data_IF_961193875991
#
_entry.id   IF_961193875991
#
_cell.length_a   1.000
_cell.length_b   1.000
_cell.length_c   1.000
_cell.angle_alpha   90.00
_cell.angle_beta   90.00
_cell.angle_gamma   90.00
#
_symmetry.space_group_name_H-M   'P 1'
#
loop_
_entity.id
_entity.type
_entity.pdbx_description
1 polymer ?
#
# COMPACT_ATOMS: atom_id res chain seq x y z
N UNK A 1 -24.27 -16.85 -8.83
CA UNK A 1 -23.92 -16.68 -7.62
C UNK A 1 -24.31 -18.90 -7.64
N UNK A 2 -23.27 -19.61 -7.76
CA UNK A 2 -23.68 -20.26 -8.11
C UNK A 2 -24.24 -21.43 -6.79
N UNK A 3 -25.21 -22.30 -6.91
CA UNK A 3 -26.04 -22.77 -5.11
C UNK A 3 -24.89 -23.71 -5.21
N UNK A 4 -24.45 -24.30 -3.95
CA UNK A 4 -23.58 -25.46 -3.06
C UNK A 4 -24.28 -26.60 -3.25
N UNK A 5 -25.47 -26.37 -3.03
CA UNK A 5 -26.20 -27.96 -2.88
C UNK A 5 -26.83 -28.72 -4.55
N UNK A 6 -27.10 -27.67 -5.13
CA UNK A 6 -27.64 -28.08 -6.77
C UNK A 6 -26.74 -27.79 -7.52
N UNK A 7 -25.79 -26.68 -7.50
CA UNK A 7 -24.91 -26.21 -8.64
C UNK A 7 -25.69 -24.59 -9.48
N UNK A 8 -27.05 -24.88 -9.03
CA UNK A 8 -28.04 -23.77 -10.03
C UNK A 8 -27.42 -22.58 -9.38
N UNK A 9 -27.30 -21.63 -10.83
CA UNK A 9 -26.69 -20.50 -11.03
C UNK A 9 -27.59 -19.41 -10.34
N UNK A 10 -29.30 -19.19 -10.12
CA UNK A 10 -30.05 -18.79 -9.71
C UNK A 10 -30.64 -18.53 -8.39
N UNK A 11 -30.32 -17.79 -7.65
CA UNK A 11 -30.59 -17.38 -6.64
C UNK A 11 -31.00 -16.12 -5.70
N UNK A 12 -32.18 -15.48 -5.17
CA UNK A 12 -33.02 -14.84 -4.32
C UNK A 12 -32.21 -14.23 -3.02
N UNK A 13 -31.60 -13.05 -3.49
CA UNK A 13 -31.09 -12.14 -1.83
C UNK A 13 -32.22 -12.19 -0.84
N UNK A 14 -32.17 -12.68 0.27
CA UNK A 14 -33.32 -12.61 1.36
C UNK A 14 -32.98 -11.57 2.08
N UNK A 15 -31.42 -11.25 2.86
CA UNK A 15 -30.53 -10.52 3.80
C UNK A 15 -30.11 -10.10 3.33
N UNK A 16 -29.53 -9.08 3.80
CA UNK A 16 -28.08 -8.26 3.63
C UNK A 16 -27.60 -7.90 5.03
N UNK A 17 -26.67 -7.97 5.45
CA UNK A 17 -25.72 -7.17 6.29
C UNK A 17 -24.36 -6.66 6.28
N UNK A 18 -24.10 -5.83 6.92
CA UNK A 18 -22.87 -4.99 6.45
C UNK A 18 -21.88 -5.65 8.01
N UNK A 19 -20.67 -5.60 7.68
CA UNK A 19 -19.93 -6.24 8.81
C UNK A 19 -18.46 -5.34 8.67
N UNK A 20 -17.96 -5.02 9.00
CA UNK A 20 -16.06 -4.46 9.28
C UNK A 20 -15.65 -5.05 8.31
N UNK A 21 -15.26 -5.85 7.67
CA UNK A 21 -14.51 -6.67 6.69
C UNK A 21 -15.34 -7.82 5.61
N UNK A 22 -16.68 -7.09 5.39
CA UNK A 22 -17.62 -7.76 4.43
C UNK A 22 -18.61 -7.76 4.35
N UNK A 23 -19.48 -7.49 3.52
CA UNK A 23 -21.12 -8.06 3.09
C UNK A 23 -21.54 -9.10 3.23
N UNK A 24 -22.16 -9.49 4.03
CA UNK A 24 -23.18 -10.82 4.12
C UNK A 24 -24.48 -10.94 3.46
N UNK A 25 -24.36 -11.56 2.93
CA UNK A 25 -25.96 -12.04 1.77
C UNK A 25 -26.06 -13.30 2.18
N UNK A 26 -27.40 -13.65 2.86
CA UNK A 26 -28.22 -14.83 3.09
C UNK A 26 -28.88 -14.79 0.94
N UNK A 27 -28.58 -16.05 1.08
CA UNK A 27 -29.14 -16.50 -0.59
C UNK A 27 -30.48 -17.31 -0.61
N UNK A 28 -31.40 -17.43 -1.16
CA UNK A 28 -32.29 -18.90 -1.46
C UNK A 28 -31.97 -19.14 -2.43
N UNK A 29 -31.42 -20.78 -3.03
CA UNK A 29 -31.21 -21.44 -4.52
C UNK A 29 -32.88 -21.35 -4.95
N UNK A 30 -33.32 -20.75 -6.21
CA UNK A 30 -34.72 -21.05 -7.22
C UNK A 30 -34.97 -22.09 -7.40
N UNK A 31 -34.32 -23.05 -7.71
CA UNK A 31 -34.25 -24.60 -8.40
C UNK A 31 -34.19 -25.70 -7.04
N UNK A 32 -33.10 -25.61 -5.83
CA UNK A 32 -33.48 -26.57 -4.91
C UNK A 32 -34.23 -26.15 -3.44
N UNK A 33 -34.59 -24.49 -3.78
CA UNK A 33 -34.95 -24.06 -2.34
C UNK A 33 -34.28 -23.87 -1.04
N UNK A 34 -32.32 -24.44 -1.31
CA UNK A 34 -31.95 -24.65 0.21
C UNK A 34 -31.05 -23.11 0.23
N UNK A 35 -31.06 -22.56 1.64
CA UNK A 35 -30.56 -21.17 1.64
C UNK A 35 -29.18 -21.04 2.33
N UNK A 36 -28.34 -20.71 1.69
CA UNK A 36 -27.13 -20.44 1.74
C UNK A 36 -26.74 -18.83 2.12
N UNK A 37 -25.66 -18.70 2.74
CA UNK A 37 -24.87 -17.39 3.35
C UNK A 37 -23.81 -17.14 2.02
N UNK A 38 -23.76 -15.98 1.64
CA UNK A 38 -21.98 -15.30 0.84
C UNK A 38 -22.13 -14.35 1.37
N UNK A 39 -20.24 -14.59 1.10
CA UNK A 39 -19.41 -13.23 1.74
C UNK A 39 -19.53 -12.19 0.66
N UNK A 40 -19.03 -11.44 0.17
CA UNK A 40 -18.78 -10.50 -0.46
C UNK A 40 -17.18 -9.53 0.36
N UNK A 41 -16.67 -9.54 -0.34
CA UNK A 41 -15.04 -8.61 0.36
C UNK A 41 -14.85 -8.03 -0.74
N UNK A 42 -14.29 -6.54 -0.11
CA UNK A 42 -12.77 -6.30 -1.27
C UNK A 42 -11.91 -6.77 -1.19
N UNK A 43 -11.29 -7.27 -2.50
CA UNK A 43 -10.27 -7.84 -2.35
C UNK A 43 -9.23 -6.52 -2.27
N UNK A 44 -8.35 -7.08 -1.48
CA UNK A 44 -6.88 -5.59 -1.62
C UNK A 44 -6.16 -6.26 -2.73
N UNK A 45 -6.18 -6.65 -4.21
CA UNK A 45 -5.04 -7.11 -5.02
C UNK A 45 -3.66 -5.69 -4.83
N UNK A 46 -2.80 -6.26 -4.12
CA UNK A 46 -1.18 -5.44 -4.19
C UNK A 46 -1.01 -5.40 -5.88
N UNK A 47 0.38 -4.62 -6.11
CA UNK A 47 0.41 -4.82 -7.79
C UNK A 47 1.71 -6.06 -7.38
N UNK A 48 2.07 -6.63 -8.42
CA UNK A 48 3.26 -6.70 -8.49
C UNK A 48 4.55 -5.92 -8.79
N UNK A 49 5.92 -5.52 -7.99
CA UNK A 49 6.76 -4.82 -8.36
C UNK A 49 7.68 -5.05 -9.30
N UNK A 50 7.74 -4.42 -10.30
CA UNK A 50 9.33 -4.44 -11.20
C UNK A 50 10.51 -3.83 -10.63
N UNK A 51 11.64 -4.62 -10.59
CA UNK A 51 12.88 -4.13 -9.74
C UNK A 51 13.83 -3.10 -10.93
N UNK A 52 14.29 -2.74 -10.55
CA UNK A 52 15.43 -2.39 -11.21
C UNK A 52 15.85 -3.16 -12.56
N UNK A 53 16.29 -4.43 -11.82
CA UNK A 53 17.20 -5.52 -12.59
C UNK A 53 16.17 -6.38 -13.50
N UNK A 54 14.63 -5.68 -13.37
CA UNK A 54 13.46 -5.99 -14.38
C UNK A 54 12.94 -7.56 -13.59
N UNK A 55 13.54 -7.57 -12.45
CA UNK A 55 13.16 -8.65 -11.54
C UNK A 55 11.39 -8.29 -11.33
N UNK A 56 10.46 -9.71 -11.22
CA UNK A 56 9.05 -9.48 -10.64
C UNK A 56 8.84 -10.27 -9.42
N UNK A 57 8.48 -9.08 -8.11
CA UNK A 57 8.37 -9.58 -6.58
C UNK A 57 6.97 -9.10 -6.31
N UNK A 58 5.92 -9.93 -5.61
CA UNK A 58 5.19 -9.39 -4.84
C UNK A 58 4.97 -8.21 -4.45
N UNK A 59 4.51 -7.36 -3.93
CA UNK A 59 4.57 -6.04 -3.29
C UNK A 59 4.71 -6.85 -1.85
N UNK A 60 5.67 -6.13 -0.91
CA UNK A 60 5.25 -6.44 0.37
C UNK A 60 5.56 -5.43 1.16
N UNK A 61 4.34 -5.13 1.96
CA UNK A 61 4.14 -4.52 3.04
C UNK A 61 5.20 -4.81 4.08
N UNK A 62 6.13 -5.32 4.44
CA UNK A 62 6.70 -5.91 5.57
C UNK A 62 8.51 -5.10 5.13
N UNK A 63 8.20 -5.74 3.99
CA UNK A 63 9.71 -4.93 2.81
C UNK A 63 9.56 -3.50 3.20
N UNK A 64 8.50 -2.91 2.60
CA UNK A 64 8.60 -1.23 2.94
C UNK A 64 8.52 -1.09 4.16
N UNK A 65 7.94 -1.16 5.54
CA UNK A 65 7.85 -1.38 6.61
C UNK A 65 9.54 -0.98 7.41
N UNK A 66 10.25 -2.29 7.03
CA UNK A 66 11.66 -2.35 7.43
C UNK A 66 12.51 -1.42 7.00
N UNK A 67 12.65 -1.17 5.54
CA UNK A 67 13.29 -0.02 4.74
C UNK A 67 12.98 1.57 5.57
N UNK A 68 11.57 1.59 5.91
CA UNK A 68 11.49 2.75 6.34
C UNK A 68 11.57 2.84 8.13
N UNK A 69 11.88 1.91 8.75
CA UNK A 69 12.45 1.31 10.41
C UNK A 69 13.88 2.06 10.33
N UNK A 70 14.69 1.51 8.99
CA UNK A 70 16.11 2.24 9.07
C UNK A 70 16.49 3.20 8.40
N UNK A 71 15.80 3.72 8.09
CA UNK A 71 15.76 5.23 7.71
C UNK A 71 15.36 6.26 8.62
N UNK A 72 14.57 5.78 9.29
CA UNK A 72 14.03 6.61 10.71
C UNK A 72 14.16 6.06 11.76
N UNK A 73 15.59 5.50 11.97
CA UNK A 73 16.23 4.86 13.20
C UNK A 73 16.90 6.09 13.66
N UNK A 74 16.77 6.45 15.01
CA UNK A 74 16.99 6.99 16.30
C UNK A 74 16.66 9.04 15.47
N UNK A 75 15.33 8.42 14.83
CA UNK A 75 14.60 9.74 14.67
C UNK A 75 13.81 10.00 15.39
N UNK A 76 12.94 11.32 15.59
CA UNK A 76 12.17 11.57 16.10
C UNK A 76 10.70 11.72 15.22
N UNK A 77 10.90 10.25 14.83
CA UNK A 77 9.58 9.24 13.65
C UNK A 77 8.89 8.49 14.98
N UNK A 78 7.58 8.34 15.07
CA UNK A 78 7.01 7.47 16.00
C UNK A 78 6.90 6.17 15.08
N UNK A 79 6.54 4.89 16.28
CA UNK A 79 6.33 3.72 15.25
C UNK A 79 4.91 3.90 14.26
N UNK A 80 3.88 4.78 15.38
CA UNK A 80 2.56 4.89 14.47
C UNK A 80 2.77 6.16 13.39
N UNK A 81 3.65 6.94 13.18
CA UNK A 81 3.86 7.59 12.07
C UNK A 81 4.48 6.89 10.92
N UNK A 82 5.35 5.86 11.44
CA UNK A 82 5.60 4.90 9.79
C UNK A 82 4.99 4.01 9.47
N UNK A 83 3.86 3.68 10.34
CA UNK A 83 2.76 2.33 10.08
C UNK A 83 1.59 2.94 9.21
N UNK A 84 1.06 4.52 9.88
CA UNK A 84 0.91 5.29 8.69
C UNK A 84 1.29 5.73 7.71
N UNK A 85 2.49 6.11 7.64
CA UNK A 85 2.79 6.22 6.15
C UNK A 85 2.91 4.74 5.20
N UNK A 86 3.03 3.75 5.65
CA UNK A 86 3.17 2.26 4.75
C UNK A 86 1.97 2.43 4.70
N UNK A 87 0.68 2.23 5.16
CA UNK A 87 -0.53 2.62 4.70
C UNK A 87 -1.11 3.25 3.75
N UNK A 88 -0.75 3.91 3.89
CA UNK A 88 -0.66 5.26 3.23
C UNK A 88 0.10 5.09 1.38
N UNK A 89 1.04 4.46 1.48
CA UNK A 89 1.34 4.00 0.53
C UNK A 89 1.15 2.60 -0.32
N UNK A 90 0.52 2.14 0.97
CA UNK A 90 -0.05 0.71 0.30
C UNK A 90 -1.57 0.90 -0.18
N UNK A 91 -2.18 2.01 0.35
CA UNK A 91 -3.68 2.45 -0.58
C UNK A 91 -3.22 2.82 -1.77
N UNK A 92 -2.39 3.58 -1.77
CA UNK A 92 -1.88 4.41 -2.96
C UNK A 92 -1.52 3.22 -3.75
N UNK A 93 -0.75 2.34 -4.00
CA UNK A 93 -0.25 1.25 -4.27
C UNK A 93 -1.66 0.49 -5.05
N UNK A 94 -2.52 -0.09 -3.90
CA UNK A 94 -3.63 -0.37 -4.55
C UNK A 94 -4.33 0.48 -5.44
N UNK A 95 -4.84 1.64 -5.20
CA UNK A 95 -5.55 2.46 -6.11
C UNK A 95 -4.83 2.79 -7.77
N UNK A 96 -3.99 2.12 -7.77
CA UNK A 96 -3.27 2.42 -8.88
C UNK A 96 -3.78 1.82 -10.45
N UNK A 97 -4.61 0.45 -9.95
CA UNK A 97 -5.70 -0.56 -10.27
C UNK A 97 -4.59 -1.17 -11.67
N UNK A 98 -3.38 -1.13 -11.46
CA UNK A 98 -2.17 -1.87 -12.33
C UNK A 98 -1.80 -2.82 -12.06
N UNK A 99 -1.35 -3.68 -12.58
CA UNK A 99 -0.93 -5.43 -12.53
C UNK A 99 0.91 -5.28 -11.94
N UNK A 100 0.84 -4.19 -12.60
CA UNK A 100 2.43 -3.85 -12.06
C UNK A 100 2.57 -2.65 -11.86
N UNK A 101 3.92 -2.34 -10.94
CA UNK A 101 4.46 -0.94 -10.50
C UNK A 101 6.00 -1.23 -10.69
N UNK A 102 6.56 -0.20 -10.80
CA UNK A 102 7.95 -0.04 -11.15
C UNK A 102 8.37 0.16 -9.57
N UNK A 103 9.48 -0.16 -8.91
CA UNK A 103 10.24 0.05 -7.58
C UNK A 103 10.30 1.21 -7.65
N UNK A 104 10.72 1.80 -8.72
CA UNK A 104 10.99 3.49 -8.52
C UNK A 104 10.07 4.28 -8.62
N UNK A 105 9.08 4.43 -8.84
CA UNK A 105 7.61 4.80 -8.33
C UNK A 105 7.19 4.74 -6.90
N UNK A 106 7.21 3.06 -6.23
CA UNK A 106 7.18 3.34 -5.14
C UNK A 106 7.85 4.14 -4.41
N UNK A 107 9.35 4.08 -4.90
CA UNK A 107 10.37 4.43 -3.84
C UNK A 107 10.25 6.48 -3.68
N UNK A 108 9.81 6.80 -5.09
CA UNK A 108 9.13 8.09 -5.03
C UNK A 108 7.99 8.54 -3.90
N UNK A 109 7.25 7.76 -4.46
CA UNK A 109 5.96 8.04 -3.22
C UNK A 109 6.35 8.37 -1.78
N UNK A 110 7.27 6.96 -1.73
CA UNK A 110 8.08 6.96 -0.23
C UNK A 110 9.04 8.17 0.27
N UNK A 111 9.57 8.60 -0.51
CA UNK A 111 10.41 9.62 -0.19
C UNK A 111 9.11 10.77 -0.66
N UNK A 112 8.32 10.88 -1.18
CA UNK A 112 7.50 12.06 -0.85
C UNK A 112 6.70 12.80 0.30
N UNK A 113 6.26 11.44 0.77
CA UNK A 113 5.99 10.62 2.48
C UNK A 113 7.03 11.21 3.40
N UNK A 114 7.53 10.96 3.26
CA UNK A 114 9.14 11.22 3.99
C UNK A 114 9.32 12.32 4.43
N UNK A 115 9.54 13.26 3.11
CA UNK A 115 9.68 14.82 3.03
C UNK A 115 9.08 15.81 3.87
N UNK A 116 7.53 15.08 4.38
CA UNK A 116 6.69 16.17 4.87
C UNK A 116 7.31 15.28 6.85
N UNK A 117 7.20 14.54 6.63
CA UNK A 117 7.61 13.54 8.40
C UNK A 117 9.24 13.85 8.91
N UNK A 118 10.05 13.60 8.07
CA UNK A 118 11.68 13.89 8.80
C UNK A 118 12.70 13.89 7.76
N UNK A 119 13.02 15.33 7.34
CA UNK A 119 13.95 15.35 6.45
C UNK A 119 15.69 14.80 6.45
N UNK A 120 16.03 14.35 7.41
CA UNK A 120 16.95 13.53 7.34
C UNK A 120 16.70 12.11 7.23
N UNK A 121 15.41 11.30 7.64
CA UNK A 121 15.01 9.86 7.13
C UNK A 121 14.62 10.05 5.84
N UNK A 122 14.16 11.35 5.07
CA UNK A 122 14.43 11.19 3.70
C UNK A 122 15.67 10.96 2.86
N UNK A 123 16.61 11.92 3.11
CA UNK A 123 17.79 11.49 2.92
C UNK A 123 18.54 10.44 3.13
N UNK A 124 18.22 9.58 4.27
CA UNK A 124 18.82 7.99 4.57
C UNK A 124 17.79 7.21 3.54
N UNK A 125 16.69 7.68 3.27
CA UNK A 125 16.02 6.52 2.71
C UNK A 125 16.23 6.77 0.46
N UNK A 126 16.28 8.19 0.27
CA UNK A 126 17.03 8.52 -0.93
C UNK A 126 17.82 7.59 -0.63
N UNK A 127 19.47 8.05 0.29
CA UNK A 127 20.64 7.29 -0.68
C UNK A 127 20.67 5.48 -1.04
N UNK A 128 19.99 5.04 0.18
CA UNK A 128 20.01 3.43 -0.28
C UNK A 128 18.77 3.02 -1.60
N UNK A 129 17.78 3.80 -1.77
CA UNK A 129 16.94 3.40 -2.99
C UNK A 129 17.47 4.18 -4.61
N UNK A 130 18.09 5.33 -3.86
CA UNK A 130 18.42 6.05 -5.55
C UNK A 130 20.31 5.23 -5.64
N UNK A 131 20.44 4.77 -4.64
CA UNK A 131 22.25 4.20 -5.13
C UNK A 131 23.19 4.84 -4.61
N UNK A 132 23.12 6.42 -3.80
CA UNK A 132 24.25 7.12 -3.90
C UNK A 132 25.29 6.62 -3.83
N UNK A 133 26.29 7.24 -5.10
CA UNK A 133 27.36 6.52 -5.25
C UNK A 133 28.43 7.83 -4.90
N UNK A 134 28.39 8.89 -5.00
CA UNK A 134 29.39 9.71 -4.87
C UNK A 134 28.61 10.92 -3.80
N UNK A 135 29.33 11.52 -2.82
CA UNK A 135 29.09 12.56 -2.40
C UNK A 135 28.14 13.81 -2.68
N UNK A 136 28.29 13.83 -4.24
CA UNK A 136 27.58 15.41 -4.81
C UNK A 136 26.50 14.43 -5.32
N UNK A 137 25.70 13.20 -5.08
CA UNK A 137 24.10 12.63 -4.91
C UNK A 137 23.83 13.21 -3.65
N UNK A 138 24.29 13.50 -2.81
CA UNK A 138 23.73 14.25 -1.33
C UNK A 138 23.57 15.74 -1.37
N UNK A 139 24.55 16.03 -2.01
CA UNK A 139 24.46 17.55 -2.31
C UNK A 139 23.07 17.73 -3.07
N UNK A 140 23.32 17.30 -4.31
CA UNK A 140 21.87 17.22 -5.02
C UNK A 140 20.55 16.77 -4.68
N UNK A 141 20.03 16.09 -3.47
CA UNK A 141 19.03 15.68 -3.51
C UNK A 141 18.54 16.69 -2.29
N UNK A 142 19.53 16.80 -1.49
CA UNK A 142 19.54 18.25 -0.53
C UNK A 142 19.17 19.22 -1.26
N UNK A 143 19.53 19.47 -2.27
CA UNK A 143 19.02 21.20 -2.83
C UNK A 143 17.80 20.79 -3.01
N UNK A 144 17.63 19.40 -3.76
CA UNK A 144 15.59 18.85 -4.48
C UNK A 144 14.96 19.21 -3.16
N UNK A 145 15.31 18.63 -1.82
CA UNK A 145 14.42 18.86 -1.07
C UNK A 145 14.00 19.97 -0.05
N UNK A 146 15.12 21.07 -0.47
CA UNK A 146 14.72 22.97 0.10
C UNK A 146 13.59 23.21 -0.92
N UNK A 147 13.87 22.66 -2.25
CA UNK A 147 12.97 23.25 -3.46
C UNK A 147 11.38 22.22 -3.26
N UNK A 148 11.50 21.19 -2.64
CA UNK A 148 10.19 21.06 -2.38
C UNK A 148 9.42 21.55 -1.38
N UNK A 149 10.04 22.42 -0.57
CA UNK A 149 9.00 23.55 0.24
C UNK A 149 8.82 22.53 1.74
N UNK A 150 9.83 22.65 2.67
CA UNK A 150 9.36 22.28 4.19
C UNK A 150 8.31 24.09 4.40
N UNK A 151 7.18 23.72 4.31
CA UNK A 151 6.16 24.63 5.14
C UNK A 151 6.62 24.12 6.22
N UNK A 152 7.82 25.09 7.30
CA UNK A 152 7.88 24.66 8.30
C UNK A 152 7.15 24.49 9.63
N UNK A 153 7.04 23.69 10.26
CA UNK A 153 6.13 23.28 11.57
C UNK A 153 6.15 25.20 12.60
N UNK A 154 4.84 25.97 12.12
CA UNK A 154 4.27 26.97 12.85
C UNK A 154 4.65 26.92 14.33
N UNK A 155 5.23 27.45 15.16
CA UNK A 155 5.63 27.33 16.06
C UNK A 155 4.32 27.94 17.43
#
# INVERSE_FOLDING_TARGET
MRCPFCGDENSQVKETRETEEAIRRRRQCTACGSRYTTFERCEEVLPVVVKRDGRREPFSREKLERSLFVATQKRPVSVEDVEGLVDRVVRWAQERNGRELDSRTIGERVMGELAGVDPVAYIRFASVYLAFDDPDDFVREIARLRNIGMEEPTT
#
